data_IF_772836267758
#
_entry.id   IF_772836267758
#
_cell.length_a   1.000
_cell.length_b   1.000
_cell.length_c   1.000
_cell.angle_alpha   90.00
_cell.angle_beta   90.00
_cell.angle_gamma   90.00
#
_symmetry.space_group_name_H-M   'P 1'
#
loop_
_entity.id
_entity.type
_entity.pdbx_description
1 polymer ?
#
# COMPACT_ATOMS: atom_id res chain seq x y z
N UNK A 1 -16.28 56.59 21.54
CA UNK A 1 -16.30 55.32 20.28
C UNK A 1 -14.97 54.63 20.45
N UNK A 2 -15.05 53.71 20.74
CA UNK A 2 -13.58 53.15 20.92
C UNK A 2 -13.44 51.73 20.20
N UNK A 3 -12.88 51.46 19.30
CA UNK A 3 -12.51 50.53 18.44
C UNK A 3 -11.10 49.78 18.94
N UNK A 4 -11.37 48.44 19.87
CA UNK A 4 -10.28 47.73 19.97
C UNK A 4 -10.09 46.72 18.80
N UNK A 5 -9.16 46.83 17.66
CA UNK A 5 -8.93 45.67 17.06
C UNK A 5 -8.17 44.84 17.36
N UNK A 6 -8.45 43.91 18.22
CA UNK A 6 -7.75 42.08 18.13
C UNK A 6 -7.29 41.47 17.16
N UNK A 7 -6.13 41.99 16.78
CA UNK A 7 -5.41 40.81 15.88
C UNK A 7 -4.74 39.79 16.79
N UNK A 8 -5.62 38.99 16.41
CA UNK A 8 -4.94 37.66 16.82
C UNK A 8 -4.00 36.78 16.19
N UNK A 9 -3.03 37.37 16.36
CA UNK A 9 -1.83 36.69 15.48
C UNK A 9 -1.54 35.10 16.16
N UNK A 10 -2.23 33.53 15.33
CA UNK A 10 -1.84 32.19 15.58
C UNK A 10 -0.56 32.41 15.11
N UNK A 11 0.84 32.26 15.76
CA UNK A 11 1.67 31.37 15.60
C UNK A 11 1.59 29.95 15.82
N UNK A 12 1.18 29.65 14.53
CA UNK A 12 1.28 28.30 14.35
C UNK A 12 2.68 27.36 14.82
N UNK A 13 2.89 26.98 15.62
CA UNK A 13 3.87 26.03 16.21
C UNK A 13 4.08 25.65 14.94
N UNK A 14 5.21 25.45 14.43
CA UNK A 14 5.38 24.29 13.40
C UNK A 14 6.30 23.17 14.09
N UNK A 15 5.67 22.13 14.43
CA UNK A 15 5.48 21.13 14.71
C UNK A 15 6.16 20.15 14.26
N UNK A 16 7.93 20.45 13.96
CA UNK A 16 8.73 19.48 13.21
C UNK A 16 8.05 18.36 13.19
N UNK A 17 8.59 17.59 12.29
CA UNK A 17 7.85 16.19 12.54
C UNK A 17 9.06 15.34 12.80
N UNK A 18 9.03 14.79 14.05
CA UNK A 18 9.88 14.36 14.69
C UNK A 18 9.71 12.91 14.23
N UNK A 19 10.61 12.38 12.91
CA UNK A 19 10.32 11.24 12.50
C UNK A 19 11.32 10.36 13.65
N UNK A 20 10.04 9.47 14.26
CA UNK A 20 11.23 8.86 15.67
C UNK A 20 12.56 8.25 14.73
N UNK A 21 13.53 8.32 15.97
CA UNK A 21 14.57 7.56 15.66
C UNK A 21 14.17 6.36 15.27
N UNK A 22 14.84 5.27 14.19
CA UNK A 22 14.81 4.31 13.96
C UNK A 22 14.58 3.22 15.35
N UNK A 23 13.23 2.51 15.32
CA UNK A 23 12.91 1.91 16.24
C UNK A 23 14.09 0.30 16.37
N UNK A 24 14.73 0.00 17.70
CA UNK A 24 15.47 -0.54 17.59
C UNK A 24 14.88 -2.60 17.06
N UNK A 25 13.71 -2.34 17.04
CA UNK A 25 12.94 -3.85 16.78
C UNK A 25 11.31 -3.09 16.62
N UNK A 26 10.88 -3.21 15.24
CA UNK A 26 9.95 -3.05 14.63
C UNK A 26 8.25 -3.37 15.31
N UNK A 27 7.60 -2.84 15.87
CA UNK A 27 6.17 -3.30 16.25
C UNK A 27 4.99 -3.76 15.12
N UNK A 28 5.59 -5.13 15.39
CA UNK A 28 4.44 -5.69 14.12
C UNK A 28 3.77 -6.90 15.26
N UNK A 29 2.27 -6.94 14.90
CA UNK A 29 0.93 -7.67 15.25
C UNK A 29 0.08 -8.54 13.50
N UNK A 30 0.36 -10.16 13.53
CA UNK A 30 -0.44 -10.94 13.24
C UNK A 30 -2.12 -10.03 12.99
N UNK A 31 -2.29 -10.09 12.48
CA UNK A 31 -4.17 -10.42 12.07
C UNK A 31 -4.39 -11.20 10.78
N UNK A 32 -5.71 -11.95 10.78
CA UNK A 32 -6.80 -12.89 10.43
C UNK A 32 -7.17 -12.46 9.76
N UNK A 33 -7.95 -11.27 9.86
CA UNK A 33 -9.15 -10.13 9.06
C UNK A 33 -8.53 -8.76 8.67
N UNK A 34 -8.85 -7.90 7.65
CA UNK A 34 -8.32 -6.66 8.12
C UNK A 34 -8.95 -5.97 8.74
N UNK A 35 -10.28 -6.39 9.58
CA UNK A 35 -11.26 -5.48 10.03
C UNK A 35 -10.58 -5.74 11.43
N UNK A 36 -9.67 -6.67 11.89
CA UNK A 36 -9.06 -6.35 13.14
C UNK A 36 -7.95 -5.18 13.35
N UNK A 37 -7.93 -4.67 12.23
CA UNK A 37 -7.21 -3.47 12.24
C UNK A 37 -7.83 -1.68 13.20
N UNK A 38 -9.48 -2.20 13.24
CA UNK A 38 -9.83 -1.38 14.00
C UNK A 38 -9.77 -0.73 15.30
N UNK A 39 -9.44 -2.15 16.24
CA UNK A 39 -8.29 -2.13 17.04
C UNK A 39 -7.26 -1.40 17.50
N UNK A 40 -6.75 -1.17 16.49
CA UNK A 40 -5.57 -0.06 16.38
C UNK A 40 -5.87 1.17 16.24
N UNK A 41 -6.62 1.56 15.47
CA UNK A 41 -7.26 2.88 15.36
C UNK A 41 -7.43 3.96 16.34
N UNK A 42 -6.42 5.30 16.18
CA UNK A 42 -6.80 6.14 17.28
C UNK A 42 -6.99 7.95 16.59
N UNK A 43 -7.64 9.19 17.16
CA UNK A 43 -7.61 10.28 16.26
C UNK A 43 -6.19 10.20 15.47
N UNK A 44 -6.07 11.01 14.30
CA UNK A 44 -5.15 11.37 13.74
C UNK A 44 -4.21 9.89 13.17
N UNK A 45 -4.74 8.96 12.94
CA UNK A 45 -4.54 7.99 12.27
C UNK A 45 -4.19 7.84 10.54
N UNK A 46 -3.31 7.85 10.65
CA UNK A 46 -2.93 7.17 8.64
C UNK A 46 -2.61 5.91 8.84
N UNK A 47 -3.90 5.34 7.63
CA UNK A 47 -3.69 4.00 7.37
C UNK A 47 -3.21 3.32 6.27
N UNK A 48 -2.24 2.78 6.30
CA UNK A 48 -1.78 2.16 4.86
C UNK A 48 -2.08 1.11 4.44
N UNK A 49 -2.53 0.62 3.26
CA UNK A 49 -2.60 -0.73 3.08
C UNK A 49 -1.61 -1.33 1.60
N UNK A 50 -1.37 -2.20 1.66
CA UNK A 50 -0.51 -2.98 0.28
C UNK A 50 -2.00 -3.01 -0.55
N UNK A 51 -1.47 -3.28 -1.35
CA UNK A 51 -2.52 -4.28 -2.51
C UNK A 51 -2.85 -5.65 -3.29
N UNK A 52 -1.62 -5.90 -3.83
CA UNK A 52 -1.28 -7.38 -4.09
C UNK A 52 -1.58 -8.05 -3.03
N UNK A 53 -1.90 -9.59 -2.81
CA UNK A 53 -1.99 -10.17 -2.14
C UNK A 53 -2.50 -9.63 -0.75
N UNK A 54 -2.80 -8.61 -0.70
CA UNK A 54 -3.38 -8.05 0.78
C UNK A 54 -4.75 -7.68 0.40
N UNK A 55 -5.25 -6.79 -0.43
CA UNK A 55 -6.71 -6.41 -0.43
C UNK A 55 -6.82 -6.87 -1.53
N UNK A 56 -6.25 -7.44 -2.57
CA UNK A 56 -6.79 -8.17 -3.95
C UNK A 56 -5.60 -9.00 -4.72
N UNK A 57 -6.06 -10.00 -5.30
CA UNK A 57 -5.07 -10.89 -5.73
C UNK A 57 -5.54 -11.11 -7.42
N UNK A 58 -4.53 -11.16 -8.15
CA UNK A 58 -4.77 -11.01 -9.82
C UNK A 58 -5.68 -12.72 -9.53
N UNK A 59 -6.54 -12.57 -11.01
CA UNK A 59 -7.83 -13.90 -11.36
C UNK A 59 -6.92 -14.60 -12.07
N UNK A 60 -5.89 -14.33 -12.26
CA UNK A 60 -4.97 -15.34 -13.37
C UNK A 60 -3.46 -15.51 -12.74
N UNK A 61 -3.15 -16.49 -12.97
CA UNK A 61 -1.48 -17.04 -12.47
C UNK A 61 -0.71 -16.13 -13.10
N UNK A 62 -0.38 -15.67 -14.42
CA UNK A 62 0.40 -14.81 -15.00
C UNK A 62 0.41 -13.20 -14.09
N UNK A 63 -0.61 -13.05 -14.06
CA UNK A 63 -1.11 -11.57 -13.27
C UNK A 63 -0.54 -11.93 -11.76
N UNK A 64 -0.27 -12.72 -11.58
CA UNK A 64 -0.44 -12.84 -9.64
C UNK A 64 1.25 -12.58 -9.38
N UNK A 65 1.19 -12.00 -8.00
CA UNK A 65 2.50 -11.92 -7.55
C UNK A 65 3.71 -13.09 -7.23
N UNK A 66 2.47 -13.13 -6.71
CA UNK A 66 3.38 -15.25 -6.29
C UNK A 66 4.01 -15.52 -7.47
N UNK A 67 3.97 -15.63 -8.71
CA UNK A 67 4.49 -16.13 -10.09
C UNK A 67 5.35 -15.41 -10.40
N UNK A 68 4.86 -13.76 -10.06
CA UNK A 68 6.14 -12.71 -10.45
C UNK A 68 7.41 -13.20 -9.69
N UNK A 69 7.35 -13.70 -8.15
CA UNK A 69 8.23 -13.99 -7.35
C UNK A 69 9.40 -15.28 -7.80
N UNK A 70 8.39 -16.18 -7.78
CA UNK A 70 8.73 -17.52 -8.29
C UNK A 70 9.74 -17.51 -9.74
N UNK A 71 9.37 -16.35 -10.51
CA UNK A 71 9.83 -16.70 -11.82
C UNK A 71 11.01 -15.87 -11.39
N UNK A 72 11.27 -14.62 -10.78
CA UNK A 72 12.61 -14.01 -10.65
C UNK A 72 13.55 -15.06 -10.01
N UNK A 73 13.08 -15.74 -9.07
CA UNK A 73 14.02 -17.11 -8.02
C UNK A 73 14.33 -17.67 -9.36
N UNK A 74 13.06 -18.64 -10.34
CA UNK A 74 14.07 -19.48 -10.99
C UNK A 74 14.80 -18.41 -12.11
N UNK A 75 14.46 -17.39 -12.75
CA UNK A 75 15.79 -16.82 -13.65
C UNK A 75 16.40 -16.03 -12.83
N UNK A 76 17.18 -15.62 -12.14
CA UNK A 76 18.09 -14.42 -11.72
C UNK A 76 18.52 -13.67 -12.72
N UNK A 77 18.93 -14.52 -13.87
CA UNK A 77 19.52 -13.70 -15.01
C UNK A 77 19.01 -12.59 -15.97
N UNK A 78 17.18 -12.80 -15.94
CA UNK A 78 16.65 -12.57 -16.74
C UNK A 78 15.51 -11.47 -15.84
N UNK A 79 15.70 -10.63 -15.12
CA UNK A 79 14.46 -9.79 -14.16
C UNK A 79 14.11 -8.84 -15.11
N UNK A 80 14.87 -8.23 -16.27
CA UNK A 80 14.19 -7.38 -16.58
C UNK A 80 13.30 -7.69 -17.83
N UNK A 81 13.37 -8.86 -18.46
CA UNK A 81 12.50 -9.89 -19.29
C UNK A 81 10.99 -10.12 -18.59
N UNK A 82 11.31 -10.54 -17.17
CA UNK A 82 10.08 -11.02 -16.51
C UNK A 82 9.64 -9.25 -15.60
N UNK A 83 10.09 -8.76 -15.70
CA UNK A 83 9.65 -7.84 -15.32
C UNK A 83 8.69 -6.55 -16.15
N UNK A 84 9.11 -6.77 -17.37
CA UNK A 84 8.26 -6.55 -18.66
C UNK A 84 7.16 -7.13 -19.32
N UNK A 85 6.78 -8.73 -19.20
CA UNK A 85 6.35 -9.76 -19.13
C UNK A 85 5.73 -9.47 -17.84
N UNK A 86 5.44 -9.11 -16.89
CA UNK A 86 4.45 -9.55 -15.85
C UNK A 86 3.45 -7.69 -15.62
N UNK A 87 4.36 -6.88 -15.74
CA UNK A 87 3.91 -5.44 -16.00
C UNK A 87 2.93 -5.86 -17.40
N UNK A 88 2.87 -6.33 -18.35
CA UNK A 88 2.41 -6.67 -19.59
C UNK A 88 1.12 -7.89 -19.08
N UNK A 89 1.43 -8.57 -18.25
CA UNK A 89 0.10 -9.50 -17.71
C UNK A 89 -1.08 -8.86 -17.09
N UNK A 90 0.03 -8.12 -16.09
CA UNK A 90 -0.88 -7.61 -14.78
C UNK A 90 -1.84 -6.53 -15.01
N UNK A 91 -1.25 -5.49 -16.27
CA UNK A 91 -1.81 -4.38 -16.92
C UNK A 91 -3.76 -4.77 -17.72
N UNK A 92 -3.34 -6.37 -18.28
CA UNK A 92 -4.72 -7.36 -18.65
C UNK A 92 -5.39 -8.25 -17.84
N UNK A 93 -5.05 -8.56 -16.62
CA UNK A 93 -5.74 -9.48 -15.99
C UNK A 93 -6.76 -8.33 -15.22
N UNK A 94 -7.60 -9.55 -14.27
CA UNK A 94 -8.58 -8.77 -13.50
C UNK A 94 -8.13 -9.41 -11.94
N UNK A 95 -9.10 -8.75 -11.27
CA UNK A 95 -8.65 -8.62 -9.77
C UNK A 95 -9.55 -9.39 -9.30
N UNK A 96 -9.51 -10.09 -7.82
CA UNK A 96 -10.66 -10.14 -6.88
C UNK A 96 -10.40 -9.85 -5.17
N UNK A 97 -11.08 -9.56 -4.71
CA UNK A 97 -10.75 -9.41 -3.56
C UNK A 97 -10.30 -10.56 -2.43
N UNK A 98 -9.22 -10.30 -2.00
CA UNK A 98 -8.77 -11.42 -0.58
C UNK A 98 -10.18 -11.30 0.52
N UNK A 99 -10.50 -10.25 1.25
CA UNK A 99 -11.87 -10.46 1.76
C UNK A 99 -12.59 -9.22 1.23
N UNK A 100 -13.91 -9.76 0.87
CA UNK A 100 -15.05 -9.01 0.29
C UNK A 100 -15.74 -8.07 1.43
N UNK A 101 -15.18 -8.03 2.88
CA UNK A 101 -15.57 -6.60 3.37
C UNK A 101 -14.78 -5.80 3.31
N UNK A 102 -13.02 -5.53 2.57
CA UNK A 102 -12.27 -4.83 2.59
C UNK A 102 -12.58 -3.53 2.03
N UNK A 103 -13.87 -3.41 1.10
CA UNK A 103 -14.05 -1.98 0.83
C UNK A 103 -15.14 -1.67 1.51
N UNK A 104 -15.55 -2.05 2.62
CA UNK A 104 -16.54 -1.51 3.77
C UNK A 104 -15.64 -1.19 4.30
N UNK A 105 -14.77 -1.86 5.49
CA UNK A 105 -13.73 -1.58 6.28
C UNK A 105 -13.18 -0.20 5.86
N UNK A 106 -12.58 0.05 4.80
CA UNK A 106 -11.78 1.25 3.99
C UNK A 106 -12.92 1.98 4.20
N UNK A 107 -14.04 2.06 3.84
CA UNK A 107 -14.87 3.40 3.60
C UNK A 107 -15.47 3.47 5.03
N UNK A 108 -15.05 2.65 5.97
CA UNK A 108 -16.09 3.06 7.52
C UNK A 108 -15.13 3.97 8.08
N UNK A 109 -13.96 3.85 7.81
CA UNK A 109 -12.86 4.30 8.06
C UNK A 109 -12.48 5.76 7.75
N UNK A 110 -12.86 5.55 6.26
CA UNK A 110 -12.75 6.90 5.46
C UNK A 110 -13.92 8.29 6.61
N UNK A 111 -15.08 7.14 6.37
CA UNK A 111 -16.16 8.22 6.71
C UNK A 111 -16.23 8.56 8.69
N UNK A 112 -15.34 7.86 9.30
CA UNK A 112 -14.88 8.56 10.35
C UNK A 112 -13.64 9.61 10.49
N UNK A 113 -13.32 9.91 9.12
CA UNK A 113 -12.52 11.03 8.90
C UNK A 113 -10.61 10.18 9.24
N UNK A 114 -10.35 9.06 9.78
CA UNK A 114 -9.22 8.08 9.33
C UNK A 114 -9.35 8.50 8.33
N UNK A 115 -7.95 9.28 7.74
CA UNK A 115 -6.89 9.26 6.36
C UNK A 115 -6.58 7.81 6.15
N UNK A 116 -6.69 7.24 5.10
CA UNK A 116 -6.42 5.75 4.26
C UNK A 116 -5.67 6.03 2.71
N UNK A 117 -4.52 5.53 3.08
CA UNK A 117 -4.57 5.33 1.52
C UNK A 117 -3.53 4.06 0.96
N UNK A 118 -2.89 3.63 -0.28
CA UNK A 118 -2.26 2.51 -0.51
C UNK A 118 -0.89 2.64 -0.37
N UNK A 119 0.09 1.54 -0.41
CA UNK A 119 1.09 1.59 -0.60
C UNK A 119 1.80 0.72 -1.22
N UNK A 120 2.10 0.63 -2.46
CA UNK A 120 2.19 -0.46 -2.78
C UNK A 120 3.69 -0.72 -3.77
N UNK A 121 4.34 -1.64 -3.74
CA UNK A 121 5.22 -2.36 -4.60
C UNK A 121 5.55 -1.81 -6.19
N UNK A 122 4.03 -1.94 -6.52
CA UNK A 122 4.10 -2.20 -8.46
C UNK A 122 4.94 -0.68 -9.20
N UNK A 123 5.64 -1.11 -10.11
CA UNK A 123 6.19 0.07 -10.79
C UNK A 123 5.37 1.47 -11.61
N UNK A 124 5.20 2.51 -11.37
CA UNK A 124 4.56 3.37 -11.99
C UNK A 124 4.23 3.22 -13.28
N UNK A 125 4.88 2.50 -13.82
CA UNK A 125 4.42 2.29 -15.09
C UNK A 125 2.55 1.24 -15.72
N UNK A 126 2.45 0.76 -14.50
CA UNK A 126 1.21 -0.20 -13.94
C UNK A 126 0.25 1.10 -13.50
N UNK A 127 0.32 2.26 -13.50
CA UNK A 127 -0.31 3.13 -12.79
C UNK A 127 -2.55 3.22 -12.88
N UNK A 128 -2.21 3.31 -14.55
CA UNK A 128 -3.69 3.09 -15.17
C UNK A 128 -3.97 1.96 -15.09
N UNK A 129 -3.55 0.39 -14.96
CA UNK A 129 -4.03 -1.10 -14.65
C UNK A 129 -4.25 -0.59 -12.98
N UNK A 130 -3.77 -0.14 -12.36
CA UNK A 130 -3.59 -0.01 -10.90
C UNK A 130 -5.05 0.82 -10.32
N UNK A 131 -5.04 1.57 -10.77
CA UNK A 131 -5.93 2.70 -10.71
C UNK A 131 -7.59 2.03 -11.00
N UNK A 132 -7.36 1.14 -12.82
CA UNK A 132 -8.97 0.87 -13.07
C UNK A 132 -8.43 -0.58 -11.72
N UNK A 133 -7.57 -1.77 -11.16
CA UNK A 133 -8.33 -2.61 -10.49
C UNK A 133 -8.52 -2.42 -9.25
N UNK A 134 -7.99 -1.72 -8.46
CA UNK A 134 -8.66 -0.72 -7.36
C UNK A 134 -9.90 -0.15 -7.06
N UNK A 135 -10.57 0.65 -8.29
CA UNK A 135 -11.82 0.56 -8.57
C UNK A 135 -13.04 -0.71 -9.01
N UNK A 136 -12.23 -1.75 -9.78
CA UNK A 136 -12.95 -2.92 -10.67
C UNK A 136 -13.51 -3.12 -9.11
N UNK A 137 -12.69 -3.44 -7.87
CA UNK A 137 -13.07 -4.14 -6.71
C UNK A 137 -14.14 -3.04 -5.84
N UNK A 138 -14.32 -2.01 -5.95
CA UNK A 138 -15.43 -0.87 -5.30
C UNK A 138 -14.31 -0.44 -4.08
N UNK A 139 -12.87 -0.09 -4.20
CA UNK A 139 -11.92 0.68 -3.48
C UNK A 139 -11.92 1.71 -4.05
N UNK A 140 -11.64 3.05 -3.50
CA UNK A 140 -12.02 4.30 -3.52
C UNK A 140 -10.66 5.13 -2.60
N UNK A 141 -9.11 4.99 -2.29
CA UNK A 141 -8.65 5.92 -1.90
C UNK A 141 -8.41 7.19 -1.81
N UNK A 142 -9.29 7.89 -2.79
CA UNK A 142 -9.27 9.63 -3.08
C UNK A 142 -9.72 10.49 -2.19
N UNK A 143 -10.89 9.25 -1.73
CA UNK A 143 -11.69 10.10 -0.16
C UNK A 143 -11.37 11.17 0.78
N UNK A 144 -10.01 10.17 1.35
CA UNK A 144 -9.69 10.93 2.20
C UNK A 144 -8.19 11.39 2.16
N UNK A 145 -7.93 11.62 0.87
CA UNK A 145 -6.59 11.94 0.43
C UNK A 145 -6.71 13.76 1.08
N UNK A 146 -5.22 14.06 1.93
CA UNK A 146 -4.95 15.30 2.20
C UNK A 146 -4.29 15.61 1.45
N UNK A 147 -3.68 15.28 0.16
CA UNK A 147 -2.62 15.64 -0.63
C UNK A 147 -2.94 15.58 -2.12
N UNK A 148 -2.47 16.49 -3.10
CA UNK A 148 -2.02 16.73 -3.99
C UNK A 148 -1.64 15.14 -4.83
N UNK A 149 -1.62 15.50 -5.90
CA UNK A 149 -0.91 14.02 -6.41
C UNK A 149 0.47 14.55 -6.77
N UNK A 150 1.21 13.52 -6.85
CA UNK A 150 2.44 14.32 -7.54
C UNK A 150 3.13 12.83 -8.39
N UNK A 151 4.80 12.93 -8.53
CA UNK A 151 5.00 11.87 -9.67
C UNK A 151 4.53 10.36 -8.97
N UNK A 152 4.77 10.42 -7.64
CA UNK A 152 4.53 8.76 -7.14
C UNK A 152 3.45 8.38 -6.26
N UNK A 153 2.78 9.49 -6.28
CA UNK A 153 0.89 9.39 -5.91
C UNK A 153 0.65 9.79 -6.37
N UNK A 154 -0.83 9.31 -6.29
CA UNK A 154 -1.94 9.20 -7.59
C UNK A 154 -2.98 8.82 -7.01
N UNK A 155 -4.45 9.40 -6.58
CA UNK A 155 -5.56 9.26 -6.18
C UNK A 155 -5.63 8.53 -4.71
N UNK A 156 -4.81 8.58 -3.78
CA UNK A 156 -4.68 7.84 -2.85
C UNK A 156 -3.72 6.43 -2.60
N UNK A 157 -3.15 6.43 -3.73
CA UNK A 157 -2.07 5.31 -3.98
C UNK A 157 -0.64 5.54 -4.37
N UNK A 158 0.50 5.57 -2.98
CA UNK A 158 1.89 6.05 -3.24
C UNK A 158 2.70 4.54 -3.77
N UNK A 159 3.72 4.87 -5.20
CA UNK A 159 4.36 3.80 -5.85
C UNK A 159 5.62 3.75 -5.12
N UNK A 160 6.04 2.61 -4.65
CA UNK A 160 7.22 2.46 -4.59
C UNK A 160 7.45 1.30 -5.73
N UNK A 161 8.79 1.42 -5.27
CA UNK A 161 9.64 0.23 -6.87
C UNK A 161 11.04 -0.19 -6.17
N UNK A 162 11.51 -1.57 -7.28
CA UNK A 162 12.70 -1.88 -6.97
C UNK A 162 13.86 -0.97 -6.35
N UNK A 163 14.37 0.13 -6.72
CA UNK A 163 15.43 0.92 -6.52
C UNK A 163 14.55 2.23 -5.08
N UNK A 164 13.38 2.01 -5.35
CA UNK A 164 12.80 2.80 -4.29
C UNK A 164 11.84 2.02 -3.05
N UNK A 165 12.33 1.45 -1.89
CA UNK A 165 11.75 1.07 -1.13
C UNK A 165 10.41 1.47 -0.24
N UNK A 166 9.48 0.66 0.19
CA UNK A 166 8.17 1.55 0.99
C UNK A 166 8.56 2.07 1.85
N UNK A 167 9.34 2.36 2.75
CA UNK A 167 9.54 2.90 3.52
C UNK A 167 10.20 4.14 3.63
N UNK A 168 11.52 4.14 2.38
CA UNK A 168 12.46 5.65 2.00
C UNK A 168 10.80 6.03 0.64
N UNK A 169 9.81 5.52 0.69
CA UNK A 169 9.15 5.96 -0.33
C UNK A 169 8.32 6.79 0.36
N UNK A 170 7.36 6.47 2.03
CA UNK A 170 6.50 6.47 2.60
C UNK A 170 7.33 7.98 3.47
N UNK A 171 8.52 7.63 3.58
CA UNK A 171 9.18 8.26 4.80
C UNK A 171 9.66 10.17 3.79
N UNK A 172 10.12 10.00 2.65
CA UNK A 172 9.82 11.27 1.79
C UNK A 172 8.73 12.10 1.08
N UNK A 173 7.74 11.29 0.96
CA UNK A 173 6.09 11.70 0.86
C UNK A 173 5.59 11.87 2.22
N UNK A 174 6.01 11.63 3.38
CA UNK A 174 5.71 12.59 5.01
C UNK A 174 6.36 13.60 5.24
N UNK A 175 7.21 14.24 4.51
CA UNK A 175 8.05 15.49 4.54
C UNK A 175 7.65 16.32 3.75
N UNK A 176 6.93 15.65 2.59
CA UNK A 176 6.14 17.08 1.74
C UNK A 176 5.11 17.41 2.10
N UNK A 177 4.84 16.49 2.67
CA UNK A 177 3.07 16.68 2.67
C UNK A 177 2.61 17.30 4.03
N UNK A 178 2.10 18.58 4.12
CA UNK A 178 1.52 19.24 5.74
C UNK A 178 0.39 18.68 6.25
N UNK A 179 -0.14 17.60 6.52
CA UNK A 179 -0.74 16.72 7.24
C UNK A 179 0.16 15.55 8.02
N UNK A 180 0.82 15.47 9.54
CA UNK A 180 1.24 15.02 10.19
C UNK A 180 0.42 13.87 11.01
N UNK A 181 0.56 12.60 10.62
CA UNK A 181 -0.45 11.72 11.47
C UNK A 181 0.38 11.37 12.92
N UNK A 182 -0.37 11.31 14.04
CA UNK A 182 0.43 10.54 14.99
C UNK A 182 0.52 9.21 15.43
N UNK A 183 -0.19 8.34 14.28
CA UNK A 183 0.26 6.98 14.32
C UNK A 183 0.16 6.58 12.50
N UNK A 184 0.88 5.95 12.27
CA UNK A 184 0.73 5.23 11.34
C UNK A 184 0.93 3.52 11.26
N UNK A 185 -0.65 3.15 10.93
CA UNK A 185 -0.59 1.20 10.89
C UNK A 185 -0.57 1.02 9.19
N UNK A 186 0.29 0.29 9.00
CA UNK A 186 0.44 -0.53 7.51
C UNK A 186 0.02 -1.98 8.00
N UNK A 187 -0.87 -2.13 6.68
CA UNK A 187 -1.12 -3.65 6.68
C UNK A 187 -1.06 -4.19 5.39
N UNK A 188 0.42 -5.41 5.38
CA UNK A 188 0.59 -6.10 4.02
C UNK A 188 1.28 -7.50 4.37
N UNK A 189 0.77 -7.75 3.65
CA UNK A 189 0.80 -9.43 4.12
C UNK A 189 2.42 -10.28 3.78
N UNK A 190 3.64 -9.53 2.94
CA UNK A 190 4.73 -9.12 2.92
C UNK A 190 5.69 -8.96 4.64
N UNK A 191 5.88 -9.31 5.50
CA UNK A 191 6.48 -8.98 6.71
C UNK A 191 7.65 -8.20 6.69
N UNK A 192 8.40 -8.53 5.20
CA UNK A 192 10.09 -7.74 5.06
C UNK A 192 9.40 -6.11 4.68
N UNK A 193 8.17 -5.91 4.33
CA UNK A 193 7.58 -4.40 3.82
C UNK A 193 7.15 -3.78 4.92
N UNK A 194 6.78 -4.59 5.72
CA UNK A 194 6.32 -4.02 7.09
C UNK A 194 7.79 -3.83 8.04
N UNK A 195 8.81 -4.51 8.18
CA UNK A 195 9.99 -4.29 8.71
C UNK A 195 11.08 -3.04 7.99
N UNK A 196 10.63 -2.88 6.63
CA UNK A 196 11.22 -1.54 6.07
C UNK A 196 10.49 -0.49 6.50
N UNK A 197 8.96 -0.96 6.54
CA UNK A 197 8.06 0.90 6.89
C UNK A 197 8.78 0.98 8.25
N UNK A 198 8.06 0.12 8.99
CA UNK A 198 8.29 0.07 10.74
C UNK A 198 9.46 1.09 10.57
N UNK A 199 10.63 0.08 10.71
CA UNK A 199 12.13 0.72 10.61
C UNK A 199 12.31 2.36 10.61
N UNK A 200 11.86 2.79 9.60
CA UNK A 200 12.38 4.05 9.30
C UNK A 200 11.09 5.35 9.71
N UNK A 201 9.79 4.87 9.56
CA UNK A 201 8.50 5.36 10.11
C UNK A 201 8.02 5.39 11.86
N UNK A 202 8.61 3.93 12.38
CA UNK A 202 8.20 3.88 13.91
C UNK A 202 6.46 3.36 13.36
N UNK A 203 6.11 3.00 12.34
CA UNK A 203 4.93 2.88 12.21
C UNK A 203 4.28 1.37 12.86
N UNK A 204 3.07 0.98 12.91
CA UNK A 204 2.86 -0.55 13.53
C UNK A 204 2.31 -1.50 12.36
N UNK A 205 3.13 -2.32 12.25
CA UNK A 205 3.03 -3.37 11.15
C UNK A 205 1.66 -4.53 11.18
N UNK A 206 1.00 -4.64 10.54
CA UNK A 206 0.03 -5.53 11.14
C UNK A 206 0.26 -6.20 9.38
N UNK A 207 0.87 -7.72 10.05
CA UNK A 207 0.75 -8.61 9.21
C UNK A 207 -0.27 -9.63 8.97
N UNK A 208 -0.40 -9.37 7.23
CA UNK A 208 -1.66 -10.05 7.30
C UNK A 208 -1.47 -11.34 6.45
N UNK A 209 -1.03 -12.36 6.63
CA UNK A 209 -0.73 -13.45 5.64
C UNK A 209 -1.71 -14.47 5.25
N UNK A 210 -3.52 -14.13 4.81
CA UNK A 210 -3.51 -15.03 4.02
C UNK A 210 -3.60 -15.93 2.94
N UNK A 211 -3.08 -14.89 1.90
CA UNK A 211 -2.83 -15.44 0.80
C UNK A 211 -1.74 -16.51 0.68
N UNK A 212 -0.69 -16.39 1.47
CA UNK A 212 0.75 -17.28 1.72
C UNK A 212 0.21 -18.69 2.65
N UNK A 213 -1.02 -18.35 3.04
CA UNK A 213 -1.81 -19.62 4.22
C UNK A 213 -2.97 -20.49 2.77
N UNK A 214 -3.46 -19.68 1.98
CA UNK A 214 -4.44 -20.43 1.19
C UNK A 214 -3.78 -20.01 -0.18
N UNK A 215 -2.98 -21.15 -0.19
CA UNK A 215 -2.69 -21.54 -1.76
C UNK A 215 -3.65 -21.60 -1.86
N UNK A 216 -4.61 -21.14 -2.76
CA UNK A 216 -5.86 -21.28 -3.38
C UNK A 216 -5.18 -20.76 -4.57
N UNK A 217 -4.54 -22.08 -5.82
CA UNK A 217 -5.45 -21.96 -7.09
C UNK A 217 -4.66 -23.25 -7.57
N UNK A 218 -5.02 -24.11 -7.63
CA UNK A 218 -3.89 -25.32 -8.58
C UNK A 218 -4.06 -25.20 -9.94
N UNK A 219 -2.56 -24.40 -9.86
CA UNK A 219 -2.46 -23.52 -11.49
C UNK A 219 -1.67 -24.34 -12.17
N UNK A 220 -1.93 -24.67 -13.35
CA UNK A 220 -0.77 -25.65 -14.57
C UNK A 220 0.57 -24.19 -14.59
N UNK A 221 1.32 -24.87 -13.46
CA UNK A 221 2.42 -23.73 -14.00
C UNK A 221 3.21 -24.50 -15.21
N UNK A 222 2.92 -25.19 -15.69
CA UNK A 222 3.63 -25.26 -17.13
C UNK A 222 2.63 -24.69 -18.81
N UNK A 223 1.53 -24.78 -17.63
CA UNK A 223 0.50 -23.84 -19.11
C UNK A 223 0.66 -22.37 -18.63
N UNK A 224 0.73 -22.39 -17.36
CA UNK A 224 1.13 -20.60 -17.18
C UNK A 224 2.43 -20.46 -17.57
N UNK A 225 3.48 -20.95 -17.28
CA UNK A 225 4.95 -20.55 -18.14
C UNK A 225 4.89 -20.50 -19.52
N UNK A 226 3.89 -21.58 -20.62
CA UNK A 226 3.79 -21.13 -21.65
C UNK A 226 3.04 -20.39 -21.65
N UNK A 227 2.03 -19.65 -21.63
CA UNK A 227 1.52 -18.66 -21.54
C UNK A 227 2.37 -16.78 -21.48
N UNK A 228 3.55 -17.17 -20.42
CA UNK A 228 3.75 -16.08 -20.04
C UNK A 228 5.33 -16.21 -21.28
N UNK A 229 5.58 -17.11 -21.63
CA UNK A 229 7.02 -17.56 -22.39
C UNK A 229 6.42 -17.23 -24.06
N UNK A 230 5.26 -17.18 -24.24
CA UNK A 230 4.33 -16.88 -25.73
C UNK A 230 4.33 -15.54 -25.92
N UNK A 231 5.08 -15.04 -27.16
CA UNK A 231 5.70 -13.22 -27.44
C UNK A 231 3.99 -12.74 -27.77
#
# INVERSE_FOLDING_TARGET
MSALLFLLLFAGSCATLQVKKPVSEPEIHEISSIKELENWIVPDTLVLFDLDNTLFESTDMVGHANWFNDMLKKYPDRQDEILKRSWGAIDRTDVRLIEEIAPKVIANLQKRGVSVMALTSRNLILLDATLRQVKSVGIDFSKTSHFEDSAYYHEGILFAHNNYPKGQALLNYLKDISFKPKRIILVDDLKKNLEDVCSVTGAIGLYYPIVDHKRHLEWDEKEAERRWLSP
#
